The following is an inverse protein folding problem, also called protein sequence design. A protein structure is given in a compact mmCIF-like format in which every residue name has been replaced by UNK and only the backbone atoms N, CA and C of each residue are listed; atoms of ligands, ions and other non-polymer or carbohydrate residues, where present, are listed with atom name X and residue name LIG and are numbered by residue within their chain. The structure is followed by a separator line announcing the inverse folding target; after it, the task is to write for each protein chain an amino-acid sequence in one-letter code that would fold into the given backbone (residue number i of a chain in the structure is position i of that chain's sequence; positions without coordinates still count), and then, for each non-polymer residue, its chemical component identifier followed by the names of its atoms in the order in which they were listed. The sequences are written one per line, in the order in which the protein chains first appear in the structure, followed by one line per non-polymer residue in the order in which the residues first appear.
data_IF_608860703699
#
_entry.id   IF_608860703699
#
_cell.length_a   1.000
_cell.length_b   1.000
_cell.length_c   1.000
_cell.angle_alpha   90.00
_cell.angle_beta   90.00
_cell.angle_gamma   90.00
#
_symmetry.space_group_name_H-M   'P 1'
#
loop_
_entity.id
_entity.type
_entity.pdbx_description
1 polymer ?
#
# COMPACT_ATOMS: atom_id res chain seq x y z
N UNK A 1 60.00 -26.81 39.69
CA UNK A 1 59.96 -27.73 38.28
C UNK A 1 58.22 -27.31 37.61
N UNK A 2 57.93 -26.71 36.63
CA UNK A 2 57.12 -26.27 35.89
C UNK A 2 56.60 -27.28 35.31
N UNK A 3 55.66 -28.19 35.71
CA UNK A 3 54.78 -28.99 35.09
C UNK A 3 53.80 -28.54 33.51
N UNK A 4 54.42 -28.20 32.46
CA UNK A 4 53.39 -27.86 31.18
C UNK A 4 52.51 -28.99 31.25
N UNK A 5 51.49 -28.73 31.52
CA UNK A 5 50.40 -30.13 30.71
C UNK A 5 49.91 -29.37 29.60
N UNK A 6 50.24 -30.36 28.96
CA UNK A 6 49.99 -30.51 27.59
C UNK A 6 48.61 -30.20 27.50
N UNK A 7 47.76 -29.46 26.62
CA UNK A 7 46.07 -29.86 26.91
C UNK A 7 46.26 -30.44 25.76
N UNK A 8 45.42 -31.65 25.80
CA UNK A 8 45.28 -32.73 24.76
C UNK A 8 43.78 -32.37 24.77
N UNK A 9 43.61 -32.30 23.32
CA UNK A 9 42.37 -31.88 22.52
C UNK A 9 41.71 -33.69 22.52
N UNK A 10 40.92 -34.12 23.52
CA UNK A 10 40.35 -35.38 22.92
C UNK A 10 38.84 -34.75 22.24
N UNK A 11 38.99 -35.55 20.81
CA UNK A 11 37.35 -35.84 20.62
C UNK A 11 36.82 -36.63 20.61
N UNK A 12 36.78 -37.43 21.79
CA UNK A 12 35.99 -38.44 21.88
C UNK A 12 35.00 -38.73 22.71
N UNK A 13 34.28 -37.89 22.54
CA UNK A 13 32.64 -37.94 22.98
C UNK A 13 31.74 -36.65 21.34
N UNK A 14 31.56 -37.68 20.69
CA UNK A 14 30.33 -37.05 19.47
C UNK A 14 29.04 -38.02 20.25
N UNK A 15 28.57 -36.77 20.85
CA UNK A 15 27.05 -36.73 21.41
C UNK A 15 26.03 -36.50 20.13
N UNK A 16 25.39 -37.52 19.88
CA UNK A 16 24.28 -37.61 18.54
C UNK A 16 22.63 -37.60 19.57
N UNK A 17 22.06 -36.50 19.15
CA UNK A 17 20.95 -36.92 19.44
C UNK A 17 20.13 -37.98 18.73
N UNK A 18 19.07 -38.51 19.24
CA UNK A 18 18.25 -39.63 18.65
C UNK A 18 16.76 -39.56 18.20
N UNK A 19 16.56 -37.86 18.36
CA UNK A 19 15.60 -37.50 17.74
C UNK A 19 14.43 -37.23 18.90
N UNK A 20 14.59 -37.67 20.06
CA UNK A 20 13.51 -38.50 20.80
C UNK A 20 13.73 -37.24 22.05
N UNK A 21 14.52 -36.89 22.39
CA UNK A 21 14.89 -36.09 23.57
C UNK A 21 15.98 -35.30 23.62
N UNK A 22 15.91 -34.28 24.03
CA UNK A 22 17.15 -33.17 23.69
C UNK A 22 18.02 -33.06 25.05
N UNK A 23 18.18 -34.32 25.78
CA UNK A 23 19.12 -34.65 26.47
C UNK A 23 20.09 -35.90 26.72
N UNK A 24 21.18 -35.88 26.64
CA UNK A 24 22.29 -36.81 27.18
C UNK A 24 22.71 -36.50 28.52
N UNK A 25 23.09 -37.73 29.00
CA UNK A 25 24.07 -38.31 29.64
C UNK A 25 25.14 -38.74 29.59
N UNK A 26 26.12 -37.93 30.40
CA UNK A 26 27.71 -38.67 30.23
C UNK A 26 28.13 -38.78 31.43
N UNK A 27 29.02 -39.89 31.75
CA UNK A 27 29.79 -39.99 32.39
C UNK A 27 31.62 -39.97 32.21
N UNK A 28 32.15 -38.62 32.92
CA UNK A 28 33.14 -37.69 32.51
C UNK A 28 34.43 -38.24 34.20
N UNK A 29 35.57 -39.28 33.70
CA UNK A 29 36.69 -38.89 34.71
C UNK A 29 36.69 -37.63 35.27
N UNK A 30 37.31 -37.41 36.51
CA UNK A 30 37.47 -36.05 37.58
C UNK A 30 38.36 -35.45 36.59
N UNK A 31 38.40 -34.17 36.49
CA UNK A 31 38.89 -33.11 35.66
C UNK A 31 37.87 -32.11 34.90
N UNK A 32 38.69 -31.04 34.38
CA UNK A 32 37.97 -29.84 33.28
C UNK A 32 37.86 -30.23 32.09
N UNK A 33 36.89 -29.55 31.61
CA UNK A 33 36.00 -30.26 30.27
C UNK A 33 35.55 -29.36 29.66
N UNK A 34 35.62 -28.97 28.69
CA UNK A 34 35.33 -27.33 27.32
C UNK A 34 33.92 -28.39 27.06
N UNK A 35 32.50 -28.55 26.78
CA UNK A 35 31.45 -28.51 26.18
C UNK A 35 31.41 -27.80 25.07
N UNK A 36 31.05 -27.81 23.88
CA UNK A 36 30.75 -26.58 23.07
C UNK A 36 29.75 -27.59 22.06
N UNK A 37 28.92 -26.88 21.67
CA UNK A 37 28.26 -27.60 20.12
C UNK A 37 29.16 -27.74 19.30
N UNK A 38 29.41 -28.28 18.38
CA UNK A 38 29.81 -28.74 16.91
C UNK A 38 29.28 -28.55 16.13
N UNK A 39 28.06 -28.87 16.13
CA UNK A 39 26.49 -29.17 15.19
C UNK A 39 25.81 -29.11 15.63
N UNK A 40 24.59 -27.70 14.84
CA UNK A 40 23.54 -27.65 15.75
C UNK A 40 22.57 -28.46 14.88
N UNK A 41 21.26 -28.73 15.36
CA UNK A 41 19.99 -29.39 14.45
C UNK A 41 19.61 -28.16 13.39
N UNK A 42 19.07 -29.36 12.67
CA UNK A 42 18.56 -28.50 10.98
C UNK A 42 17.58 -27.36 11.07
N UNK A 43 18.04 -26.03 10.74
CA UNK A 43 16.99 -24.88 10.77
C UNK A 43 17.93 -24.03 12.00
N UNK A 44 18.64 -24.43 12.41
CA UNK A 44 18.96 -23.66 13.68
C UNK A 44 20.70 -23.49 13.52
N UNK A 45 20.85 -22.14 14.30
CA UNK A 45 22.10 -21.43 14.24
C UNK A 45 23.23 -22.27 15.28
N UNK A 46 24.08 -22.57 14.70
CA UNK A 46 25.32 -22.91 15.53
C UNK A 46 25.15 -22.11 16.77
N UNK A 47 25.43 -22.66 18.70
CA UNK A 47 25.46 -21.72 19.44
C UNK A 47 26.76 -21.21 19.53
N UNK A 48 27.22 -20.09 19.93
CA UNK A 48 28.77 -19.86 20.52
C UNK A 48 28.84 -19.76 22.06
N UNK A 49 28.01 -20.53 22.58
CA UNK A 49 27.94 -20.92 23.72
C UNK A 49 28.73 -22.07 24.17
N UNK A 50 29.29 -21.87 25.30
CA UNK A 50 30.52 -23.26 25.65
C UNK A 50 30.02 -23.41 26.96
N UNK A 51 30.41 -24.25 27.37
CA UNK A 51 30.33 -24.71 28.97
C UNK A 51 31.96 -25.00 29.51
N UNK A 52 32.40 -24.72 30.39
CA UNK A 52 33.34 -25.33 31.04
C UNK A 52 33.14 -25.55 32.29
N UNK A 53 33.71 -26.99 32.55
CA UNK A 53 32.93 -27.80 33.83
C UNK A 53 33.98 -27.88 34.63
N UNK A 54 34.15 -28.06 35.86
CA UNK A 54 35.26 -28.86 36.25
C UNK A 54 34.91 -29.72 37.53
N UNK A 55 35.17 -31.21 37.21
CA UNK A 55 35.18 -31.91 38.53
C UNK A 55 35.74 -32.09 39.64
N UNK A 56 36.30 -31.73 40.87
CA UNK A 56 37.25 -31.96 41.38
C UNK A 56 36.64 -33.17 42.57
N UNK A 57 37.77 -33.51 43.81
CA UNK A 57 37.22 -34.09 45.23
C UNK A 57 37.11 -33.97 45.92
N UNK A 58 36.38 -33.55 46.25
CA UNK A 58 36.33 -33.15 47.95
C UNK A 58 36.23 -33.85 49.25
N UNK A 59 37.48 -33.83 49.73
CA UNK A 59 38.11 -34.64 50.29
C UNK A 59 37.15 -34.79 52.13
N UNK A 60 36.32 -33.52 52.30
CA UNK A 60 35.56 -33.09 53.55
C UNK A 60 34.55 -34.21 53.33
N UNK A 61 34.01 -34.26 52.17
CA UNK A 61 32.54 -34.95 52.14
C UNK A 61 33.04 -36.02 51.60
N UNK A 62 34.13 -36.96 51.27
CA UNK A 62 34.57 -37.88 50.60
C UNK A 62 33.93 -38.42 49.46
N UNK A 63 33.84 -37.10 48.21
CA UNK A 63 33.01 -37.43 47.41
C UNK A 63 33.39 -36.39 46.13
N UNK A 64 32.71 -36.50 44.78
CA UNK A 64 32.65 -35.86 43.94
C UNK A 64 32.18 -34.81 43.90
N UNK A 65 32.69 -33.34 43.58
CA UNK A 65 32.10 -31.99 43.51
C UNK A 65 32.44 -31.74 42.01
N UNK A 66 31.19 -30.88 41.93
CA UNK A 66 31.74 -29.75 40.47
C UNK A 66 31.62 -28.48 41.42
N UNK A 67 33.25 -28.48 40.82
CA UNK A 67 33.97 -27.16 41.13
C UNK A 67 33.36 -26.10 40.80
N UNK A 68 32.99 -25.81 39.76
CA UNK A 68 32.69 -24.91 38.78
C UNK A 68 32.28 -24.81 37.42
N UNK A 69 31.36 -24.09 36.97
CA UNK A 69 30.84 -24.51 35.64
C UNK A 69 30.95 -22.64 35.11
N UNK A 70 31.78 -22.69 33.60
CA UNK A 70 31.47 -21.53 32.93
C UNK A 70 30.71 -21.19 32.24
N UNK A 71 29.78 -20.50 31.82
CA UNK A 71 29.21 -20.25 30.83
C UNK A 71 29.69 -19.12 29.94
N UNK A 72 30.36 -19.21 28.61
CA UNK A 72 30.86 -18.20 27.91
C UNK A 72 30.25 -17.82 26.58
N UNK A 73 29.24 -16.90 26.35
CA UNK A 73 28.95 -16.50 25.23
C UNK A 73 29.77 -15.57 24.54
N UNK A 74 30.05 -15.93 23.14
CA UNK A 74 30.86 -15.07 21.71
C UNK A 74 29.13 -14.50 21.21
N UNK A 75 29.38 -13.12 21.37
CA UNK A 75 27.98 -12.19 20.40
C UNK A 75 28.76 -11.70 19.21
N UNK A 76 28.58 -12.17 18.16
CA UNK A 76 28.89 -11.38 16.91
C UNK A 76 29.29 -10.19 16.94
N UNK A 77 30.55 -9.42 16.45
CA UNK A 77 30.89 -7.93 16.06
C UNK A 77 31.25 -7.26 17.06
N UNK A 78 31.17 -7.33 18.00
CA UNK A 78 31.59 -6.73 19.24
C UNK A 78 32.10 -7.69 20.44
N UNK A 79 33.77 -8.07 20.45
CA UNK A 79 34.14 -9.25 21.32
C UNK A 79 34.10 -8.85 22.75
N UNK A 80 32.69 -9.09 22.92
CA UNK A 80 31.95 -8.68 24.91
C UNK A 80 31.77 -10.06 25.01
N UNK A 81 32.85 -10.68 25.48
CA UNK A 81 32.24 -12.22 26.26
C UNK A 81 31.78 -11.73 27.07
N UNK A 82 30.59 -12.15 27.83
CA UNK A 82 29.65 -12.10 29.08
C UNK A 82 29.81 -13.19 29.42
N UNK A 83 30.51 -13.70 30.56
CA UNK A 83 30.67 -14.90 31.26
C UNK A 83 29.40 -14.87 32.87
N UNK A 84 28.84 -15.62 33.03
CA UNK A 84 28.28 -16.05 34.34
C UNK A 84 29.08 -17.18 34.96
N UNK A 85 29.66 -17.14 36.30
CA UNK A 85 30.06 -18.55 37.24
C UNK A 85 28.59 -18.63 37.86
N UNK A 86 28.52 -19.50 38.07
CA UNK A 86 27.68 -20.76 38.66
C UNK A 86 28.34 -21.52 39.29
N UNK A 87 28.39 -20.93 41.13
CA UNK A 87 28.97 -22.40 41.79
C UNK A 87 27.90 -23.18 42.47
N UNK A 88 28.07 -24.25 41.47
CA UNK A 88 26.85 -25.18 42.49
C UNK A 88 27.72 -26.00 43.85
N UNK A 89 26.75 -25.51 44.83
CA UNK A 89 27.46 -25.86 46.59
C UNK A 89 27.45 -27.53 46.92
N UNK A 90 26.75 -28.29 46.29
CA UNK A 90 26.28 -29.50 46.18
C UNK A 90 26.46 -30.33 45.31
N UNK A 91 27.57 -31.94 45.11
CA UNK A 91 27.35 -32.65 44.24
C UNK A 91 26.54 -34.06 44.61
N UNK A 92 26.58 -33.96 45.95
CA UNK A 92 25.42 -35.04 46.31
C UNK A 92 24.57 -35.66 45.80
N UNK A 93 24.04 -34.33 45.50
CA UNK A 93 22.49 -33.99 45.09
C UNK A 93 22.60 -34.28 43.22
N UNK A 94 23.88 -33.74 42.73
CA UNK A 94 23.70 -33.98 41.40
C UNK A 94 24.22 -35.57 41.25
N UNK A 95 24.89 -36.53 41.87
CA UNK A 95 25.00 -37.70 41.83
C UNK A 95 23.20 -38.40 41.32
N UNK A 96 22.32 -37.72 41.71
CA UNK A 96 21.03 -38.33 42.33
C UNK A 96 20.05 -37.35 41.18
N UNK A 97 20.16 -36.07 40.57
CA UNK A 97 19.55 -35.50 39.91
C UNK A 97 19.95 -34.50 38.67
N UNK A 98 21.30 -35.10 38.41
CA UNK A 98 21.80 -34.57 37.32
C UNK A 98 22.14 -32.77 37.21
N UNK A 99 23.26 -32.38 36.82
CA UNK A 99 23.03 -30.59 36.42
C UNK A 99 22.88 -30.88 35.20
N UNK A 100 21.91 -30.19 34.50
CA UNK A 100 21.29 -29.91 33.04
C UNK A 100 22.09 -28.59 32.71
N UNK A 101 23.12 -29.04 31.72
CA UNK A 101 23.53 -27.96 30.71
C UNK A 101 22.88 -27.51 29.39
N UNK A 102 22.38 -26.09 29.60
CA UNK A 102 21.07 -26.14 28.37
C UNK A 102 22.02 -25.50 27.43
N UNK A 103 22.03 -25.88 26.18
CA UNK A 103 22.21 -24.74 25.04
C UNK A 103 21.40 -24.57 24.37
N UNK A 104 21.00 -23.73 23.93
CA UNK A 104 19.69 -22.73 23.02
C UNK A 104 20.09 -22.46 21.85
N UNK A 105 19.86 -22.74 21.10
CA UNK A 105 19.87 -22.35 19.18
C UNK A 105 18.92 -21.61 19.01
N UNK A 106 19.55 -20.27 18.25
CA UNK A 106 18.44 -19.33 17.61
C UNK A 106 17.75 -20.00 16.17
N UNK A 107 17.13 -20.07 15.97
CA UNK A 107 16.46 -20.71 14.58
C UNK A 107 17.20 -20.14 13.35
N UNK A 108 17.78 -20.51 12.57
CA UNK A 108 18.14 -19.37 11.62
C UNK A 108 16.55 -19.35 10.61
N UNK A 109 16.36 -17.67 11.17
CA UNK A 109 15.68 -16.58 10.50
C UNK A 109 15.98 -15.21 9.32
N UNK A 110 15.47 -15.47 8.68
CA UNK A 110 15.37 -14.30 7.83
C UNK A 110 15.94 -12.97 8.55
N UNK A 111 16.57 -12.31 8.05
CA UNK A 111 16.88 -10.97 8.68
C UNK A 111 16.30 -10.34 9.09
N UNK A 112 16.60 -9.36 10.87
CA UNK A 112 16.14 -8.25 11.42
C UNK A 112 16.58 -7.11 10.35
N UNK A 113 15.12 -5.98 10.79
CA UNK A 113 15.58 -4.46 10.89
C UNK A 113 17.06 -4.41 11.12
N UNK A 114 17.24 -3.05 10.74
CA UNK A 114 18.59 -2.67 10.57
C UNK A 114 19.54 -2.82 12.20
N UNK A 115 20.82 -2.71 11.78
CA UNK A 115 21.73 -3.10 13.08
C UNK A 115 21.57 -2.31 13.90
N UNK A 116 21.34 -2.75 15.36
CA UNK A 116 20.76 -1.90 16.01
C UNK A 116 19.75 -2.29 17.01
N UNK A 117 18.41 -2.15 16.33
CA UNK A 117 16.74 -2.87 16.32
C UNK A 117 16.62 -4.06 17.40
N UNK A 118 16.08 -3.37 18.49
CA UNK A 118 15.84 -4.88 19.25
C UNK A 118 14.65 -5.56 19.30
N UNK A 119 14.62 -6.20 18.00
CA UNK A 119 13.38 -6.88 17.65
C UNK A 119 13.87 -8.38 17.58
N UNK A 120 13.06 -8.96 18.42
CA UNK A 120 13.41 -10.38 19.02
C UNK A 120 12.75 -11.53 18.20
N UNK A 121 12.40 -10.77 17.20
CA UNK A 121 11.84 -11.81 15.97
C UNK A 121 11.81 -11.35 14.51
N UNK A 122 12.68 -12.26 13.20
CA UNK A 122 12.71 -12.25 11.88
C UNK A 122 11.86 -12.24 11.18
N UNK A 123 12.33 -11.57 10.08
CA UNK A 123 10.86 -12.67 9.08
C UNK A 123 11.48 -12.24 7.36
N UNK A 124 10.32 -12.39 6.48
CA UNK A 124 10.95 -12.06 5.37
C UNK A 124 10.25 -10.65 5.39
N UNK A 125 11.75 -9.98 4.27
CA UNK A 125 10.73 -8.45 4.21
C UNK A 125 10.38 -8.44 2.51
N UNK A 126 9.54 -7.44 2.55
CA UNK A 126 9.68 -6.77 1.12
C UNK A 126 9.49 -5.56 1.20
N UNK A 127 10.05 -4.79 -0.43
CA UNK A 127 9.84 -3.35 -0.87
C UNK A 127 8.54 -2.97 -1.60
N UNK A 128 8.09 -1.63 -1.75
CA UNK A 128 7.18 -1.24 -2.06
C UNK A 128 7.63 -0.19 -2.85
N UNK A 129 7.26 0.25 -4.04
CA UNK A 129 7.44 1.17 -4.69
C UNK A 129 6.65 1.35 -5.29
N UNK A 130 6.57 2.62 -6.30
CA UNK A 130 5.84 3.14 -7.54
C UNK A 130 6.23 3.17 -8.11
N UNK A 131 5.28 2.52 -9.15
CA UNK A 131 6.18 1.87 -10.76
C UNK A 131 6.45 2.35 -10.91
N UNK A 132 5.75 3.94 -11.71
CA UNK A 132 6.72 5.00 -12.72
C UNK A 132 7.72 5.83 -11.98
N UNK A 133 7.82 6.13 -10.60
CA UNK A 133 8.54 7.25 -10.48
C UNK A 133 9.53 5.99 -9.35
N UNK A 134 9.70 4.75 -9.51
CA UNK A 134 10.49 3.86 -8.54
C UNK A 134 10.74 4.16 -7.20
N UNK A 135 9.74 5.26 -6.92
CA UNK A 135 9.95 6.18 -5.51
C UNK A 135 9.27 5.01 -4.38
N UNK A 136 9.87 4.71 -3.39
CA UNK A 136 9.30 3.73 -1.63
C UNK A 136 8.05 4.59 -1.86
N UNK A 137 6.86 3.30 -1.15
CA UNK A 137 5.81 3.50 -0.52
C UNK A 137 5.61 3.36 0.25
N UNK A 138 4.64 4.30 1.67
CA UNK A 138 4.38 3.53 2.76
C UNK A 138 2.87 3.07 2.87
N UNK A 139 2.92 2.01 3.32
CA UNK A 139 1.02 1.71 4.11
C UNK A 139 0.83 0.04 3.04
N UNK A 140 1.41 0.22 1.99
CA UNK A 140 1.06 -1.25 1.76
C UNK A 140 1.01 -2.51 2.52
N UNK A 141 0.23 -3.68 2.72
CA UNK A 141 0.20 -4.67 3.53
C UNK A 141 0.48 -6.29 2.56
N UNK A 142 0.55 -6.90 3.51
CA UNK A 142 1.02 -8.21 2.57
C UNK A 142 0.78 -9.44 3.45
N UNK A 143 0.18 -10.51 3.25
CA UNK A 143 0.48 -11.99 3.08
C UNK A 143 1.38 -12.67 3.08
N UNK A 144 2.25 -13.67 3.79
CA UNK A 144 2.81 -14.58 3.66
C UNK A 144 2.50 -16.05 3.72
N UNK A 145 2.56 -16.83 2.40
CA UNK A 145 2.09 -18.33 2.40
C UNK A 145 2.81 -19.22 2.26
N UNK A 146 2.91 -20.03 3.16
CA UNK A 146 3.83 -21.97 2.26
C UNK A 146 3.38 -21.39 0.47
N UNK A 147 4.37 -22.27 -0.29
CA UNK A 147 4.47 -22.77 -1.63
C UNK A 147 4.26 -23.98 -1.80
N UNK A 148 5.04 -24.66 -0.88
CA UNK A 148 4.81 -26.21 -0.31
C UNK A 148 4.57 -26.74 0.38
N UNK A 149 3.97 -27.86 0.82
CA UNK A 149 3.52 -28.62 2.34
C UNK A 149 5.29 -28.30 3.21
N UNK A 150 4.89 -27.99 4.57
CA UNK A 150 5.78 -27.88 5.29
C UNK A 150 6.01 -28.95 5.92
N UNK A 151 7.57 -30.01 6.59
CA UNK A 151 7.81 -30.62 7.41
C UNK A 151 8.29 -30.43 8.50
N UNK A 152 8.36 -31.42 9.65
CA UNK A 152 9.05 -31.93 10.55
C UNK A 152 10.38 -32.07 10.20
N UNK A 153 11.60 -32.17 10.97
CA UNK A 153 13.04 -32.75 10.63
C UNK A 153 12.98 -34.43 10.54
N UNK A 154 11.54 -35.00 11.28
CA UNK A 154 10.67 -36.63 11.38
C UNK A 154 10.33 -36.62 10.05
N UNK A 155 9.98 -35.60 9.14
CA UNK A 155 8.69 -36.35 8.17
C UNK A 155 7.38 -35.80 8.69
N UNK A 156 6.23 -35.03 10.00
CA UNK A 156 5.54 -35.25 10.00
C UNK A 156 4.87 -33.91 9.18
N UNK A 157 3.77 -34.20 8.55
CA UNK A 157 3.76 -32.76 7.73
C UNK A 157 3.18 -31.70 8.76
N UNK A 158 3.62 -30.67 8.96
CA UNK A 158 3.34 -29.46 9.49
C UNK A 158 2.12 -28.67 9.45
N UNK A 159 1.90 -28.31 7.87
CA UNK A 159 0.95 -27.13 6.91
C UNK A 159 1.15 -27.72 5.80
N UNK A 160 -0.10 -27.28 4.51
CA UNK A 160 -0.43 -27.93 3.77
C UNK A 160 0.29 -26.87 3.06
N UNK A 161 0.43 -26.69 1.59
CA UNK A 161 0.96 -25.54 0.72
C UNK A 161 -0.51 -25.03 1.02
N UNK A 162 -0.06 -23.54 0.30
CA UNK A 162 -1.26 -22.48 0.23
C UNK A 162 -1.87 -21.56 1.45
N UNK A 163 -1.01 -22.25 2.74
CA UNK A 163 -1.09 -21.60 4.07
C UNK A 163 -0.96 -20.37 4.52
N UNK A 164 -1.31 -19.42 4.83
CA UNK A 164 -1.56 -18.05 5.32
C UNK A 164 -0.63 -18.36 6.83
N UNK A 165 0.86 -17.90 6.68
CA UNK A 165 1.55 -17.91 7.73
C UNK A 165 1.42 -16.90 8.76
N UNK A 166 1.50 -15.72 7.86
CA UNK A 166 1.09 -14.18 9.07
C UNK A 166 0.81 -13.08 8.04
N UNK A 167 0.45 -11.96 8.36
CA UNK A 167 0.82 -10.63 7.52
C UNK A 167 1.74 -9.60 7.84
N UNK A 168 1.95 -9.01 7.42
CA UNK A 168 3.21 -7.54 7.36
C UNK A 168 2.40 -6.56 8.79
N UNK A 169 3.22 -5.89 9.26
CA UNK A 169 3.05 -4.31 9.48
C UNK A 169 2.96 -4.03 7.88
N UNK A 170 2.03 -2.55 8.02
CA UNK A 170 2.22 -1.48 6.69
C UNK A 170 3.80 -0.97 6.35
N UNK A 171 3.35 -1.53 5.22
CA UNK A 171 5.20 -0.69 4.34
C UNK A 171 5.26 0.54 5.27
N UNK A 172 6.65 1.09 5.68
CA UNK A 172 7.08 1.95 6.40
C UNK A 172 7.51 3.43 5.27
N UNK A 173 8.34 4.58 5.34
CA UNK A 173 8.35 5.28 4.81
C UNK A 173 9.49 5.32 4.20
N UNK A 174 10.42 4.24 4.12
CA UNK A 174 11.52 3.33 3.14
C UNK A 174 10.67 2.22 1.87
N UNK A 175 9.08 2.39 2.48
CA UNK A 175 8.45 1.32 1.84
C UNK A 175 8.98 -0.20 2.43
N UNK A 176 9.36 -0.23 3.35
CA UNK A 176 9.71 -1.80 3.64
C UNK A 176 8.44 -2.57 4.58
N UNK A 177 8.10 -3.27 4.30
CA UNK A 177 7.32 -4.13 5.43
C UNK A 177 8.03 -5.35 5.74
N UNK A 178 8.07 -5.94 7.24
CA UNK A 178 8.19 -7.60 6.83
C UNK A 178 7.59 -8.56 8.03
N UNK A 179 7.57 -9.84 7.93
CA UNK A 179 6.57 -10.64 8.77
C UNK A 179 7.95 -11.10 10.03
N UNK A 180 7.23 -10.88 10.91
CA UNK A 180 7.61 -11.78 11.96
C UNK A 180 6.80 -13.13 12.02
N UNK A 181 7.67 -14.33 11.51
CA UNK A 181 7.45 -15.55 11.67
C UNK A 181 8.60 -16.46 11.50
N UNK A 182 8.85 -17.56 12.12
CA UNK A 182 9.54 -18.38 12.16
C UNK A 182 9.47 -19.24 10.58
N UNK A 183 9.76 -19.86 9.92
CA UNK A 183 9.80 -20.84 8.54
C UNK A 183 11.44 -21.62 8.26
N UNK A 184 10.80 -22.50 7.63
CA UNK A 184 11.65 -23.57 7.37
C UNK A 184 12.28 -23.00 6.52
N UNK A 185 13.62 -23.45 6.40
CA UNK A 185 14.31 -23.17 4.77
C UNK A 185 14.94 -24.25 4.39
N UNK A 186 15.19 -24.79 3.43
CA UNK A 186 16.02 -25.49 2.22
C UNK A 186 17.53 -25.24 2.59
N UNK A 187 17.58 -27.24 3.17
CA UNK A 187 18.83 -27.53 3.30
C UNK A 187 19.56 -28.21 2.19
N UNK A 188 20.55 -27.75 1.58
CA UNK A 188 21.22 -28.77 0.71
C UNK A 188 21.98 -29.78 0.73
N UNK A 189 22.24 -29.83 2.23
CA UNK A 189 23.26 -30.65 3.42
C UNK A 189 21.66 -32.32 3.81
N UNK A 190 20.67 -31.72 4.12
CA UNK A 190 20.01 -32.57 4.18
C UNK A 190 18.52 -32.60 3.59
N UNK A 191 19.07 -33.55 2.38
CA UNK A 191 17.93 -33.78 1.13
C UNK A 191 16.47 -34.48 1.60
N UNK A 192 16.30 -34.85 2.79
CA UNK A 192 15.15 -35.62 3.43
C UNK A 192 14.28 -34.78 4.36
N UNK A 193 14.25 -33.15 4.73
CA UNK A 193 13.84 -32.39 4.91
C UNK A 193 12.23 -32.26 4.12
N UNK A 194 12.41 -32.33 3.33
CA UNK A 194 11.28 -32.10 2.56
C UNK A 194 10.77 -30.70 2.46
N UNK A 195 11.74 -29.76 2.91
CA UNK A 195 11.41 -28.47 2.68
C UNK A 195 11.74 -27.75 1.52
N UNK A 196 11.24 -27.09 0.80
CA UNK A 196 11.26 -26.14 -0.68
C UNK A 196 12.63 -25.43 -0.17
N UNK A 197 12.16 -24.43 1.24
CA UNK A 197 12.44 -23.24 1.67
C UNK A 197 11.64 -21.71 0.82
N UNK A 198 10.84 -22.42 -0.28
CA UNK A 198 9.96 -21.13 -0.63
C UNK A 198 8.25 -20.79 -0.42
N UNK A 199 8.47 -19.77 -0.10
CA UNK A 199 7.31 -18.59 0.19
C UNK A 199 7.17 -17.68 -0.40
N UNK A 200 5.24 -17.75 -0.19
CA UNK A 200 4.80 -16.35 -1.23
C UNK A 200 4.18 -15.32 -0.68
N UNK A 201 4.38 -14.00 -1.06
CA UNK A 201 4.03 -13.01 -0.74
C UNK A 201 3.27 -11.92 -1.33
N UNK A 202 1.85 -11.86 -0.85
CA UNK A 202 0.81 -11.59 -2.06
C UNK A 202 0.48 -10.05 -1.08
N UNK A 203 0.10 -8.89 -1.78
CA UNK A 203 0.05 -7.70 -1.57
C UNK A 203 -1.88 -7.86 -0.95
N UNK A 204 -2.16 -7.28 -0.31
CA UNK A 204 -3.66 -7.29 0.42
C UNK A 204 -4.09 -6.24 0.75
N UNK A 205 -3.46 -4.81 0.84
CA UNK A 205 -3.96 -3.56 0.84
C UNK A 205 -2.90 -2.69 0.05
N UNK A 206 -3.56 -2.02 -0.78
CA UNK A 206 -2.39 -1.01 -1.83
C UNK A 206 -1.65 -0.02 -0.64
N UNK A 207 -0.68 1.03 -0.80
CA UNK A 207 -1.12 2.51 -0.55
C UNK A 207 -2.25 3.10 -1.14
N UNK A 208 -2.41 4.22 -0.31
CA UNK A 208 -3.43 5.14 -0.47
C UNK A 208 -3.02 5.81 -1.79
N UNK A 209 -3.93 6.12 -3.31
CA UNK A 209 -3.72 6.21 -4.27
C UNK A 209 -2.91 5.36 -5.51
N UNK A 210 -3.16 4.20 -4.60
CA UNK A 210 -2.68 3.14 -5.35
C UNK A 210 -3.59 1.93 -6.16
N UNK A 211 -3.26 1.13 -7.06
CA UNK A 211 -3.96 -0.02 -7.39
C UNK A 211 -3.46 -0.87 -7.14
N UNK A 212 -4.11 -1.71 -6.61
CA UNK A 212 -3.45 -3.24 -5.46
C UNK A 212 -2.81 -4.10 -6.51
N UNK A 213 -2.05 -4.55 -6.30
CA UNK A 213 -0.78 -6.04 -6.98
C UNK A 213 -0.98 -6.92 -6.18
N UNK A 214 -1.96 -7.30 -6.87
CA UNK A 214 -1.88 -9.34 -5.94
C UNK A 214 -1.07 -9.95 -6.57
N UNK A 215 -0.49 -10.15 -7.68
CA UNK A 215 0.84 -10.48 -8.23
C UNK A 215 1.89 -11.07 -7.04
N UNK A 216 1.84 -12.32 -7.19
CA UNK A 216 2.68 -12.61 -5.88
C UNK A 216 4.22 -12.78 -6.16
N UNK A 217 4.51 -12.74 -4.91
CA UNK A 217 6.35 -12.45 -4.86
C UNK A 217 6.81 -13.72 -4.11
N UNK A 218 7.53 -14.83 -4.98
CA UNK A 218 7.70 -15.46 -4.52
C UNK A 218 9.42 -15.57 -4.01
N UNK A 219 9.54 -16.24 -3.25
CA UNK A 219 10.99 -15.80 -2.24
C UNK A 219 11.43 -17.38 -1.91
N UNK A 220 12.75 -17.38 -1.91
CA UNK A 220 13.58 -18.39 -1.81
C UNK A 220 14.70 -18.43 -0.39
N UNK A 221 14.47 -19.22 0.33
CA UNK A 221 15.45 -19.35 1.43
C UNK A 221 16.33 -20.85 1.36
N UNK A 222 17.57 -21.22 1.20
CA UNK A 222 18.61 -21.45 1.44
C UNK A 222 19.50 -21.92 2.47
N UNK A 223 19.88 -22.92 2.81
CA UNK A 223 20.69 -22.43 4.33
C UNK A 223 22.03 -22.56 3.58
N UNK A 224 22.94 -21.72 4.47
CA UNK A 224 23.98 -20.84 3.94
C UNK A 224 25.08 -21.10 5.31
N UNK A 225 24.54 -22.25 6.08
CA UNK A 225 25.66 -22.80 7.19
C UNK A 225 24.98 -22.36 8.45
N UNK A 226 25.41 -23.19 9.43
CA UNK A 226 24.82 -22.84 10.89
C UNK A 226 25.98 -21.79 11.44
N UNK A 227 27.14 -20.85 10.49
CA UNK A 227 27.64 -19.99 11.74
C UNK A 227 26.71 -18.84 10.94
N UNK A 228 25.88 -18.83 9.83
CA UNK A 228 24.90 -17.79 9.55
C UNK A 228 24.04 -17.77 10.38
N UNK A 229 23.86 -16.45 11.02
CA UNK A 229 22.60 -16.12 12.22
C UNK A 229 21.39 -15.75 11.22
N UNK A 230 21.54 -15.18 10.21
CA UNK A 230 20.82 -14.24 9.16
C UNK A 230 20.89 -14.37 8.10
N UNK A 231 19.37 -14.53 7.82
CA UNK A 231 19.73 -14.54 6.05
C UNK A 231 18.02 -13.42 5.70
N UNK A 232 18.74 -12.50 4.50
CA UNK A 232 18.04 -11.55 4.06
C UNK A 232 16.99 -12.25 2.61
N UNK A 233 15.94 -12.23 2.81
CA UNK A 233 15.32 -12.55 1.56
C UNK A 233 14.33 -11.37 1.31
N UNK A 234 14.46 -10.58 0.04
CA UNK A 234 13.53 -9.55 0.01
C UNK A 234 13.23 -9.69 -1.13
N UNK A 235 11.79 -9.38 -1.74
CA UNK A 235 11.49 -9.15 -2.82
C UNK A 235 10.48 -7.82 -3.35
N UNK A 236 10.61 -6.98 -4.27
CA UNK A 236 10.15 -5.80 -4.57
C UNK A 236 8.99 -6.03 -5.69
N UNK A 237 7.94 -5.34 -4.77
CA UNK A 237 6.28 -5.29 -5.68
C UNK A 237 6.11 -3.54 -6.06
N UNK A 238 5.47 -3.39 -7.03
CA UNK A 238 5.19 -1.99 -7.38
C UNK A 238 3.89 -1.49 -7.67
N UNK A 239 3.13 -0.46 -7.25
CA UNK A 239 2.11 -0.44 -7.98
C UNK A 239 2.01 0.78 -9.04
N UNK A 240 0.79 0.93 -9.46
CA UNK A 240 0.27 1.64 -10.28
C UNK A 240 -0.74 2.91 -9.67
N UNK A 241 -0.24 4.06 -9.92
CA UNK A 241 -1.17 5.01 -8.87
C UNK A 241 -2.64 4.91 -10.20
N UNK A 242 -3.54 5.60 -9.44
CA UNK A 242 -4.94 5.20 -9.75
C UNK A 242 -5.02 6.74 -10.80
N UNK A 243 -5.65 6.52 -11.75
CA UNK A 243 -5.76 7.82 -12.88
C UNK A 243 -7.19 8.20 -13.05
N UNK A 244 -7.23 9.47 -13.13
CA UNK A 244 -8.83 9.88 -13.98
C UNK A 244 -8.33 10.78 -15.31
N UNK A 245 -8.90 11.11 -16.43
CA UNK A 245 -9.38 12.11 -16.64
C UNK A 245 -9.85 13.28 -16.70
N UNK A 246 -10.42 14.58 -17.22
CA UNK A 246 -11.39 15.47 -16.73
C UNK A 246 -10.54 16.32 -17.76
N UNK A 247 -12.22 15.89 -18.54
CA UNK A 247 -12.08 16.99 -19.67
C UNK A 247 -13.41 18.28 -20.00
N UNK A 248 -12.98 19.31 -20.52
CA UNK A 248 -13.90 20.22 -19.85
C UNK A 248 -14.25 20.69 -21.54
N UNK A 249 -15.69 20.94 -21.31
CA UNK A 249 -15.93 20.88 -23.31
C UNK A 249 -17.04 22.08 -23.16
N UNK A 250 -17.18 22.43 -24.18
CA UNK A 250 -17.74 22.96 -25.10
C UNK A 250 -19.00 22.15 -25.23
N UNK A 251 -20.50 22.57 -24.98
CA UNK A 251 -21.37 21.35 -25.00
C UNK A 251 -22.10 21.52 -25.88
N UNK A 252 -21.63 22.16 -27.38
CA UNK A 252 -22.63 22.45 -28.79
C UNK A 252 -21.56 22.07 -29.66
N UNK A 253 -20.25 21.64 -29.13
CA UNK A 253 -19.14 20.85 -30.64
C UNK A 253 -18.65 20.10 -29.68
N UNK A 254 -18.15 19.99 -28.09
CA UNK A 254 -17.33 18.70 -28.24
C UNK A 254 -16.34 18.97 -27.48
N UNK A 255 -15.13 20.13 -28.40
CA UNK A 255 -14.36 20.71 -28.05
C UNK A 255 -13.80 20.63 -26.78
N UNK A 256 -12.48 20.67 -26.24
CA UNK A 256 -11.87 20.86 -24.95
C UNK A 256 -12.24 22.44 -24.99
N UNK A 257 -12.51 22.89 -23.65
CA UNK A 257 -12.71 24.13 -23.20
C UNK A 257 -11.32 24.76 -22.72
N UNK A 258 -10.71 25.73 -23.09
CA UNK A 258 -9.88 26.37 -22.28
C UNK A 258 -10.17 27.48 -21.31
N UNK A 259 -8.89 27.98 -20.32
CA UNK A 259 -9.40 28.66 -19.68
C UNK A 259 -11.18 28.72 -18.41
N UNK A 260 -11.30 28.07 -18.21
CA UNK A 260 -11.95 27.25 -17.05
C UNK A 260 -10.90 27.34 -15.87
N UNK A 261 -11.48 27.48 -14.18
CA UNK A 261 -10.98 27.38 -13.28
C UNK A 261 -11.68 25.65 -12.74
N UNK A 262 -10.85 25.08 -12.42
CA UNK A 262 -11.41 23.26 -12.03
C UNK A 262 -11.02 23.10 -10.43
N UNK A 263 -11.56 22.76 -9.95
CA UNK A 263 -11.09 22.19 -8.57
C UNK A 263 -11.50 20.85 -8.16
N UNK A 264 -10.70 20.11 -6.81
CA UNK A 264 -11.36 18.65 -6.88
C UNK A 264 -11.01 19.02 -5.46
N UNK A 265 -12.27 18.27 -4.35
CA UNK A 265 -12.50 18.62 -3.23
C UNK A 265 -12.50 16.96 -3.18
N UNK A 266 -12.04 16.72 -1.52
CA UNK A 266 -12.69 15.60 -1.31
C UNK A 266 -14.00 15.43 -0.62
N UNK A 267 -14.40 14.61 0.45
CA UNK A 267 -15.84 14.55 0.92
C UNK A 267 -15.97 15.37 2.07
N UNK A 268 -14.34 15.68 2.79
CA UNK A 268 -14.26 16.67 3.86
C UNK A 268 -14.33 18.48 3.16
N UNK A 269 -14.32 18.32 2.18
CA UNK A 269 -14.32 19.69 1.44
C UNK A 269 -12.74 20.14 1.19
N UNK A 270 -11.67 19.24 2.11
CA UNK A 270 -10.54 19.79 1.47
C UNK A 270 -10.07 20.08 0.02
N UNK A 271 -9.35 20.98 -0.15
CA UNK A 271 -8.89 21.30 -2.05
C UNK A 271 -7.69 19.59 -1.92
N UNK A 272 -7.80 19.01 -2.89
CA UNK A 272 -6.76 17.96 -3.47
C UNK A 272 -5.94 18.43 -4.89
N UNK A 273 -7.07 19.04 -5.51
CA UNK A 273 -6.15 20.01 -6.64
C UNK A 273 -6.89 20.63 -7.40
N UNK A 274 -6.14 22.12 -8.20
CA UNK A 274 -7.00 22.99 -8.68
C UNK A 274 -5.73 23.07 -10.35
N UNK A 275 -6.58 23.74 -11.16
CA UNK A 275 -5.70 23.78 -12.22
C UNK A 275 -6.89 24.80 -13.48
N UNK A 276 -6.54 25.47 -14.46
CA UNK A 276 -6.88 26.19 -15.69
C UNK A 276 -7.17 25.06 -16.46
N UNK A 277 -8.39 25.09 -17.10
CA UNK A 277 -8.37 23.96 -18.32
C UNK A 277 -7.54 24.30 -19.74
N UNK A 278 -7.32 23.44 -20.52
CA UNK A 278 -6.27 23.88 -21.52
C UNK A 278 -7.19 23.00 -22.76
N UNK A 279 -6.77 22.78 -24.07
CA UNK A 279 -7.46 22.56 -25.34
C UNK A 279 -7.39 20.85 -25.15
N UNK A 280 -6.79 20.25 -23.67
CA UNK A 280 -6.68 19.07 -23.82
C UNK A 280 -7.04 18.38 -22.48
N UNK A 281 -7.47 16.95 -22.33
CA UNK A 281 -7.65 16.38 -20.80
C UNK A 281 -6.41 16.83 -19.47
N UNK A 282 -7.21 17.19 -18.56
CA UNK A 282 -6.21 16.90 -17.50
C UNK A 282 -6.00 15.70 -16.48
N UNK A 283 -5.05 14.98 -16.34
CA UNK A 283 -4.89 13.83 -15.90
C UNK A 283 -4.74 14.02 -14.44
N UNK A 284 -5.48 13.49 -13.59
CA UNK A 284 -5.79 13.59 -12.01
C UNK A 284 -4.90 12.30 -11.54
N UNK A 285 -4.02 11.92 -10.73
CA UNK A 285 -3.47 11.37 -10.17
C UNK A 285 -3.78 10.87 -8.56
N UNK A 286 -3.64 9.48 -7.99
CA UNK A 286 -3.41 9.64 -6.73
C UNK A 286 -4.89 9.69 -6.34
N UNK A 287 -5.79 9.37 -6.84
CA UNK A 287 -6.83 9.67 -5.80
C UNK A 287 -7.37 8.39 -4.97
N UNK A 288 -7.40 8.18 -3.89
CA UNK A 288 -8.29 7.51 -2.97
C UNK A 288 -9.05 6.46 -3.62
N UNK A 289 -9.02 4.77 -3.91
CA UNK A 289 -9.94 4.38 -4.96
C UNK A 289 -11.62 4.28 -3.28
N UNK A 290 -12.55 3.95 -3.62
CA UNK A 290 -13.90 4.23 -3.07
C UNK A 290 -14.27 5.13 -2.61
N UNK A 291 -13.30 6.15 -2.62
CA UNK A 291 -13.32 7.57 -1.79
C UNK A 291 -14.46 8.69 -3.21
N UNK A 292 -15.44 9.73 -2.58
CA UNK A 292 -16.14 10.31 -3.69
C UNK A 292 -15.41 11.84 -3.19
N UNK A 293 -15.39 12.09 -4.44
CA UNK A 293 -14.41 13.74 -4.86
C UNK A 293 -15.43 14.28 -5.64
N UNK A 294 -15.69 15.72 -5.31
CA UNK A 294 -16.25 16.67 -6.08
C UNK A 294 -15.35 17.69 -7.20
N UNK A 295 -15.57 17.23 -8.38
CA UNK A 295 -15.27 18.05 -9.17
C UNK A 295 -16.11 19.44 -9.19
N UNK A 296 -15.62 20.77 -9.15
CA UNK A 296 -16.23 21.81 -8.84
C UNK A 296 -15.74 23.05 -9.96
N UNK A 297 -15.98 23.80 -10.93
CA UNK A 297 -15.79 25.02 -11.57
C UNK A 297 -15.73 26.05 -10.92
N UNK A 298 -14.89 26.86 -10.57
CA UNK A 298 -14.89 28.20 -9.40
C UNK A 298 -14.71 29.11 -10.64
N UNK A 299 -14.76 29.01 -11.78
CA UNK A 299 -14.92 30.33 -12.72
C UNK A 299 -15.15 29.67 -14.40
N UNK A 300 -16.30 30.05 -15.08
CA UNK A 300 -16.47 29.74 -16.70
C UNK A 300 -15.23 30.43 -17.26
N UNK A 301 -14.92 30.13 -18.57
CA UNK A 301 -14.09 30.99 -19.25
C UNK A 301 -15.12 31.91 -20.15
N UNK A 302 -14.69 33.11 -20.27
CA UNK A 302 -15.53 34.30 -21.08
C UNK A 302 -16.81 33.43 -21.95
N UNK A 303 -18.11 33.86 -21.85
CA UNK A 303 -18.59 33.86 -22.32
C UNK A 303 -19.27 32.47 -22.28
N UNK A 304 -19.63 32.08 -21.24
CA UNK A 304 -19.84 30.45 -21.17
C UNK A 304 -20.36 30.49 -19.64
N UNK A 305 -21.42 29.92 -19.43
CA UNK A 305 -22.02 29.31 -17.89
C UNK A 305 -21.52 28.52 -16.90
N UNK A 306 -21.34 28.93 -15.55
CA UNK A 306 -21.06 27.78 -15.03
C UNK A 306 -21.55 26.42 -15.00
N UNK A 307 -20.76 25.37 -15.18
CA UNK A 307 -21.32 24.20 -15.33
C UNK A 307 -21.57 23.52 -13.45
N UNK A 308 -22.34 22.94 -13.90
CA UNK A 308 -23.10 22.05 -12.02
C UNK A 308 -21.60 20.81 -11.91
N UNK A 309 -21.46 21.06 -10.79
CA UNK A 309 -20.47 20.17 -9.70
C UNK A 309 -20.83 18.63 -10.18
N UNK A 310 -19.82 17.98 -10.25
CA UNK A 310 -19.62 16.31 -10.75
C UNK A 310 -18.98 15.57 -9.20
N UNK A 311 -19.77 14.49 -8.65
CA UNK A 311 -19.56 13.95 -8.32
C UNK A 311 -18.77 12.16 -8.67
N UNK A 312 -17.53 11.63 -8.16
CA UNK A 312 -17.11 11.11 -9.21
C UNK A 312 -16.42 10.15 -7.80
N UNK A 313 -16.24 8.68 -8.10
CA UNK A 313 -15.34 8.00 -7.46
C UNK A 313 -14.72 7.42 -8.21
N UNK A 314 -13.31 6.60 -8.03
CA UNK A 314 -12.57 5.19 -8.21
C UNK A 314 -12.79 4.08 -7.76
N UNK A 315 -12.60 3.04 -8.75
CA UNK A 315 -13.30 1.34 -8.36
C UNK A 315 -11.82 0.81 -8.97
N UNK A 316 -11.61 -0.01 -8.17
CA UNK A 316 -10.34 -0.67 -9.21
C UNK A 316 -11.19 -2.49 -10.04
N UNK A 317 -10.87 -2.62 -10.86
CA UNK A 317 -11.42 -3.56 -11.39
C UNK A 317 -11.30 -5.10 -10.99
N UNK A 318 -11.43 -5.26 -10.27
CA UNK A 318 -10.78 -6.75 -9.67
C UNK A 318 -9.48 -6.91 -9.02
N UNK A 319 -8.74 -8.04 -9.83
CA UNK A 319 -7.17 -7.98 -9.74
C UNK A 319 -6.61 -6.99 -10.84
N UNK A 320 -7.08 -6.47 -12.03
CA UNK A 320 -6.31 -6.02 -12.53
C UNK A 320 -5.72 -4.57 -11.98
N UNK A 321 -4.67 -4.06 -12.47
CA UNK A 321 -4.21 -2.91 -12.21
C UNK A 321 -4.51 -1.50 -13.10
N UNK A 322 -6.06 -1.80 -13.05
CA UNK A 322 -7.33 -0.33 -14.28
C UNK A 322 -7.70 0.43 -12.74
N UNK A 323 -7.87 1.07 -13.03
CA UNK A 323 -9.24 2.25 -12.12
C UNK A 323 -10.60 1.83 -13.17
N UNK A 324 -11.54 1.33 -12.65
CA UNK A 324 -12.92 2.39 -13.15
C UNK A 324 -13.20 3.80 -12.31
N UNK A 325 -14.08 4.25 -13.20
CA UNK A 325 -14.93 5.81 -13.13
C UNK A 325 -16.35 5.71 -12.78
N UNK A 326 -16.85 6.04 -11.43
CA UNK A 326 -18.08 6.07 -11.58
C UNK A 326 -18.57 7.69 -11.26
N UNK A 327 -19.67 8.03 -11.47
CA UNK A 327 -20.42 9.39 -11.66
C UNK A 327 -21.47 9.00 -10.85
N UNK A 328 -21.82 10.16 -9.83
CA UNK A 328 -22.98 10.30 -9.04
C UNK A 328 -24.15 10.42 -9.76
N UNK A 329 -25.07 10.06 -9.96
CA UNK A 329 -26.07 10.61 -10.68
C UNK A 329 -27.35 10.08 -9.61
N UNK A 330 -27.81 11.04 -9.32
CA UNK A 330 -29.04 11.25 -8.30
C UNK A 330 -28.48 10.08 -6.97
N UNK A 331 -28.95 9.52 -6.44
CA UNK A 331 -28.50 8.31 -5.61
C UNK A 331 -27.60 7.34 -6.32
N UNK A 332 -27.84 7.36 -7.47
CA UNK A 332 -26.75 6.17 -7.70
C UNK A 332 -25.42 6.20 -8.43
N UNK A 333 -24.38 5.33 -8.46
CA UNK A 333 -23.07 5.55 -9.20
C UNK A 333 -23.14 4.64 -10.19
N UNK A 334 -23.19 5.68 -11.01
CA UNK A 334 -22.97 5.41 -12.97
C UNK A 334 -21.64 5.17 -13.33
N UNK A 335 -21.39 4.08 -13.65
CA UNK A 335 -19.83 3.34 -14.67
C UNK A 335 -19.81 4.74 -15.91
N UNK A 336 -18.80 5.37 -15.95
CA UNK A 336 -18.64 5.35 -17.48
C UNK A 336 -18.15 4.35 -18.35
N UNK A 337 -17.78 4.62 -19.23
CA UNK A 337 -17.12 3.66 -20.80
C UNK A 337 -15.68 3.81 -20.47
N UNK A 338 -15.61 5.17 -20.35
CA UNK A 338 -13.76 5.27 -20.21
C UNK A 338 -13.76 6.02 -18.60
N UNK A 339 -12.33 6.26 -18.51
CA UNK A 339 -11.89 6.64 -17.26
C UNK A 339 -11.85 8.55 -17.44
N UNK A 340 -12.88 8.75 -18.10
CA UNK A 340 -12.74 10.20 -18.33
C UNK A 340 -14.14 11.19 -17.62
N UNK A 341 -13.81 11.89 -16.92
CA UNK A 341 -15.04 12.60 -16.64
C UNK A 341 -15.55 13.99 -17.37
N UNK A 342 -16.31 14.14 -18.04
CA UNK A 342 -16.48 14.90 -18.81
C UNK A 342 -17.33 16.40 -17.83
N UNK A 343 -16.90 17.71 -17.62
CA UNK A 343 -17.64 18.65 -17.54
C UNK A 343 -18.17 19.65 -18.41
N UNK A 344 -19.38 20.17 -19.36
CA UNK A 344 -19.58 20.82 -19.88
C UNK A 344 -20.35 22.22 -19.53
N UNK A 345 -19.92 23.06 -20.22
CA UNK A 345 -20.21 24.36 -20.29
C UNK A 345 -20.79 24.74 -21.48
N UNK A 346 -22.09 25.80 -21.27
CA UNK A 346 -23.41 25.91 -22.02
C UNK A 346 -22.48 27.42 -22.91
N UNK A 347 -22.55 28.22 -23.69
CA UNK A 347 -22.19 29.16 -24.39
C UNK A 347 -23.38 30.34 -23.56
N UNK A 348 -23.09 31.22 -23.48
CA UNK A 348 -24.47 32.45 -22.64
C UNK A 348 -24.60 32.91 -24.10
N UNK A 349 -26.13 33.41 -23.94
CA UNK A 349 -26.46 34.63 -25.13
C UNK A 349 -26.67 35.68 -24.36
N UNK A 350 -25.97 36.89 -24.02
CA UNK A 350 -26.44 38.17 -23.95
C UNK A 350 -27.34 38.86 -24.30
N UNK A 351 -27.78 39.38 -23.25
CA UNK A 351 -29.23 40.42 -24.07
C UNK A 351 -29.57 41.04 -23.32
N UNK A 352 -29.08 42.45 -24.05
CA UNK A 352 -29.37 43.73 -22.97
C UNK A 352 -30.72 44.66 -23.99
N UNK A 353 -31.66 45.16 -22.98
CA UNK A 353 -32.93 46.35 -23.61
C UNK A 353 -31.86 47.71 -22.99
N UNK A 354 -32.12 48.35 -24.38
CA UNK A 354 -31.63 49.75 -24.33
C UNK A 354 -32.68 50.65 -24.78
N UNK A 355 -32.38 51.63 -24.70
CA UNK A 355 -33.08 52.86 -25.27
C UNK A 355 -32.26 53.56 -26.03
N UNK A 356 -33.04 54.54 -27.41
CA UNK A 356 -32.37 54.84 -28.47
C UNK A 356 -31.00 55.31 -28.39
N UNK A 357 -30.44 55.58 -27.20
CA UNK A 357 -29.26 56.37 -26.77
C UNK A 357 -28.72 55.14 -26.05
N UNK A 358 -28.88 53.76 -26.45
CA UNK A 358 -27.82 52.63 -26.28
C UNK A 358 -27.71 52.38 -24.54
N UNK A 359 -28.29 53.31 -23.41
CA UNK A 359 -28.38 53.16 -22.21
C UNK A 359 -29.28 51.44 -22.09
N UNK A 360 -29.23 51.51 -21.15
CA UNK A 360 -29.83 50.25 -20.05
C UNK A 360 -30.63 50.23 -19.83
N UNK A 361 -32.44 49.88 -20.42
CA UNK A 361 -33.58 50.05 -19.99
C UNK A 361 -34.05 48.89 -18.87
N UNK A 362 -34.45 49.47 -17.77
CA UNK A 362 -34.88 48.28 -16.70
C UNK A 362 -36.32 48.66 -16.56
N UNK A 363 -37.43 47.58 -16.47
CA UNK A 363 -38.50 47.52 -15.91
C UNK A 363 -39.27 46.53 -17.17
N UNK A 364 -38.85 46.09 -18.40
CA UNK A 364 -39.29 45.76 -19.57
C UNK A 364 -39.18 44.05 -19.03
N UNK A 365 -40.74 43.31 -19.55
CA UNK A 365 -40.46 41.99 -19.63
C UNK A 365 -40.21 41.54 -21.25
N UNK A 366 -39.19 40.97 -20.91
CA UNK A 366 -38.83 39.88 -22.67
C UNK A 366 -38.94 38.49 -21.89
N UNK A 367 -39.48 37.59 -23.23
CA UNK A 367 -39.69 36.71 -23.06
C UNK A 367 -38.80 35.98 -24.50
N UNK A 368 -38.12 34.93 -24.45
CA UNK A 368 -37.59 33.68 -25.38
C UNK A 368 -38.32 32.62 -25.37
N UNK A 369 -38.65 32.40 -26.74
CA UNK A 369 -39.64 31.51 -27.31
C UNK A 369 -38.78 30.63 -28.42
N UNK A 370 -38.86 29.14 -28.04
CA UNK A 370 -38.81 28.85 -29.17
C UNK A 370 -39.47 28.16 -30.62
N UNK A 371 -38.87 27.51 -31.51
CA UNK A 371 -39.86 27.40 -32.73
C UNK A 371 -41.38 26.61 -32.38
N UNK A 372 -41.57 26.11 -31.10
CA UNK A 372 -42.75 25.36 -30.81
C UNK A 372 -43.31 26.50 -30.23
N UNK A 373 -43.22 27.84 -29.78
CA UNK A 373 -43.63 28.80 -29.27
C UNK A 373 -43.73 28.55 -28.08
N UNK A 374 -42.99 27.44 -27.07
CA UNK A 374 -42.42 27.10 -25.67
C UNK A 374 -41.45 28.27 -24.92
N UNK A 375 -42.19 28.79 -23.65
CA UNK A 375 -40.99 29.69 -23.38
C UNK A 375 -39.77 28.71 -22.81
N UNK A 376 -38.83 29.56 -22.86
CA UNK A 376 -37.28 29.15 -22.61
C UNK A 376 -37.08 29.79 -21.65
N UNK A 377 -37.06 31.20 -21.07
CA UNK A 377 -36.65 31.89 -20.38
C UNK A 377 -37.55 33.22 -20.47
N UNK A 378 -38.32 33.79 -19.20
CA UNK A 378 -39.02 35.19 -19.01
C UNK A 378 -38.10 35.96 -17.95
N UNK A 379 -37.75 37.60 -17.86
CA UNK A 379 -37.52 38.25 -17.16
C UNK A 379 -37.59 39.64 -17.03
N UNK A 380 -37.47 40.37 -16.13
CA UNK A 380 -37.71 42.20 -16.08
C UNK A 380 -36.48 42.18 -16.52
N UNK A 381 -36.47 43.20 -17.09
CA UNK A 381 -34.75 43.74 -17.38
C UNK A 381 -34.84 44.34 -16.14
N UNK A 382 -33.58 44.96 -16.06
CA UNK A 382 -32.89 45.73 -14.92
C UNK A 382 -31.74 46.78 -15.17
N UNK A 383 -30.47 47.29 -14.53
CA UNK A 383 -29.60 47.66 -15.03
C UNK A 383 -27.91 46.64 -15.67
N UNK A 384 -28.50 45.68 -15.63
CA UNK A 384 -27.53 44.86 -15.87
C UNK A 384 -27.96 43.60 -17.43
N UNK A 385 -27.00 43.32 -17.91
CA UNK A 385 -26.82 42.04 -19.36
C UNK A 385 -27.61 41.01 -18.89
N UNK A 386 -28.94 40.45 -19.39
CA UNK A 386 -29.35 39.12 -18.71
C UNK A 386 -28.45 38.37 -19.82
N UNK A 387 -27.91 37.29 -19.17
CA UNK A 387 -26.82 36.20 -20.09
C UNK A 387 -27.98 34.73 -19.90
N UNK A 388 -28.26 34.28 -21.05
CA UNK A 388 -29.07 32.86 -21.53
C UNK A 388 -27.93 32.03 -21.86
N UNK A 389 -27.85 30.90 -21.04
CA UNK A 389 -26.94 29.55 -21.33
C UNK A 389 -28.03 28.87 -22.32
N UNK A 390 -26.62 28.25 -23.35
CA UNK A 390 -27.47 27.63 -24.38
C UNK A 390 -26.86 26.46 -23.96
N UNK A 391 -28.48 25.93 -23.26
CA UNK A 391 -28.76 24.45 -22.96
C UNK A 391 -28.70 23.39 -23.40
N UNK A 392 -28.75 21.83 -23.54
CA UNK A 392 -28.75 21.20 -24.04
C UNK A 392 -30.66 20.85 -24.55
N UNK A 393 -31.56 21.73 -23.75
CA UNK A 393 -33.01 21.25 -24.18
C UNK A 393 -32.77 22.09 -25.47
N UNK A 394 -31.95 22.93 -25.68
CA UNK A 394 -32.19 24.00 -26.66
C UNK A 394 -31.48 22.95 -27.79
N UNK A 395 -30.70 22.00 -27.70
CA UNK A 395 -29.57 21.18 -28.64
C UNK A 395 -30.80 20.40 -29.10
N UNK A 396 -31.61 19.35 -28.30
CA UNK A 396 -32.24 18.31 -28.33
C UNK A 396 -33.71 18.80 -29.30
N UNK A 397 -33.79 19.92 -29.43
CA UNK A 397 -35.21 20.18 -30.02
C UNK A 397 -35.26 20.71 -31.45
N UNK A 398 -33.88 20.09 -31.75
CA UNK A 398 -33.53 20.52 -33.65
C UNK A 398 -33.65 19.03 -34.08
N UNK A 399 -34.64 18.61 -34.84
CA UNK A 399 -34.65 17.37 -35.64
C UNK A 399 -33.60 17.10 -36.99
N UNK A 400 -32.31 17.17 -36.36
CA UNK A 400 -31.16 16.95 -37.11
C UNK A 400 -30.82 18.39 -38.08
N UNK A 401 -31.52 19.34 -37.38
CA UNK A 401 -31.36 20.80 -38.52
C UNK A 401 -30.19 21.58 -37.60
N UNK A 402 -29.33 22.03 -38.37
CA UNK A 402 -28.39 22.69 -37.83
C UNK A 402 -28.71 24.06 -36.86
N UNK A 403 -29.92 24.80 -36.72
CA UNK A 403 -29.96 26.06 -36.78
C UNK A 403 -31.37 26.05 -35.86
N UNK A 404 -31.53 26.70 -34.38
CA UNK A 404 -32.15 27.13 -33.65
C UNK A 404 -32.60 28.26 -34.22
N UNK A 405 -34.43 28.26 -34.04
CA UNK A 405 -34.45 29.34 -34.19
C UNK A 405 -35.53 30.09 -32.87
N UNK A 406 -34.79 31.07 -32.25
CA UNK A 406 -35.91 31.69 -31.25
C UNK A 406 -36.13 32.78 -31.17
N UNK A 407 -37.62 33.11 -30.59
CA UNK A 407 -38.15 34.51 -30.77
C UNK A 407 -38.22 35.35 -29.84
N UNK A 408 -37.34 36.45 -29.68
CA UNK A 408 -37.24 37.17 -27.88
C UNK A 408 -38.49 38.37 -28.32
N UNK A 409 -39.52 38.15 -27.37
CA UNK A 409 -40.20 39.25 -27.32
C UNK A 409 -40.72 40.08 -26.24
N UNK A 410 -40.72 41.48 -26.86
CA UNK A 410 -41.13 42.59 -25.33
C UNK A 410 -42.71 42.11 -24.81
N UNK A 411 -42.97 41.22 -23.61
CA UNK A 411 -44.12 41.12 -23.18
C UNK A 411 -44.89 42.36 -22.63
N UNK A 412 -44.49 43.19 -22.38
CA UNK A 412 -44.58 44.29 -20.99
C UNK A 412 -43.14 45.47 -21.64
N UNK A 413 -43.31 46.91 -21.95
CA UNK A 413 -42.81 47.71 -21.77
C UNK A 413 -42.48 48.16 -20.74
N UNK A 414 -41.14 49.17 -20.06
CA UNK A 414 -41.15 50.11 -19.34
C UNK A 414 -42.08 50.84 -19.10
N UNK A 415 -42.48 51.73 -18.09
CA UNK A 415 -43.50 53.05 -17.95
C UNK A 415 -42.56 54.21 -19.29
N UNK A 416 -43.71 54.72 -20.06
CA UNK A 416 -43.41 55.50 -21.25
C UNK A 416 -42.45 54.98 -22.23
N UNK A 417 -42.86 54.30 -22.01
CA UNK A 417 -41.61 53.30 -23.47
C UNK A 417 -42.99 52.60 -24.01
N UNK A 418 -43.15 52.41 -25.91
CA UNK A 418 -43.64 51.37 -26.43
C UNK A 418 -43.14 49.89 -26.57
N UNK A 419 -44.03 49.48 -26.50
CA UNK A 419 -43.23 47.65 -26.90
C UNK A 419 -42.71 47.19 -28.06
N UNK A 420 -41.57 46.90 -27.98
CA UNK A 420 -40.46 46.79 -28.95
C UNK A 420 -40.90 45.79 -30.20
N UNK A 421 -40.87 45.48 -31.51
CA UNK A 421 -41.22 44.58 -32.36
C UNK A 421 -39.97 43.25 -31.89
N UNK A 422 -40.55 41.93 -31.89
CA UNK A 422 -40.54 41.03 -31.87
C UNK A 422 -38.92 40.59 -33.06
N UNK A 423 -37.82 40.07 -32.24
CA UNK A 423 -36.78 39.59 -33.15
C UNK A 423 -36.49 38.40 -32.68
N UNK A 424 -36.81 37.69 -34.14
CA UNK A 424 -36.15 36.40 -34.55
C UNK A 424 -34.57 36.23 -34.60
N UNK A 425 -34.01 35.69 -34.08
CA UNK A 425 -32.84 35.28 -33.76
C UNK A 425 -32.23 33.59 -34.27
N UNK A 426 -30.91 33.08 -34.91
CA UNK A 426 -30.61 32.25 -34.99
C UNK A 426 -29.28 31.86 -34.60
N UNK A 427 -29.37 30.74 -33.41
CA UNK A 427 -28.18 29.77 -33.59
C UNK A 427 -27.57 29.16 -34.48
N UNK A 428 -26.38 28.42 -34.88
CA UNK A 428 -26.26 27.83 -36.32
C UNK A 428 -24.98 27.23 -35.31
N UNK A 429 -25.46 26.17 -35.16
CA UNK A 429 -24.12 24.78 -34.57
C UNK A 429 -23.33 24.61 -36.15
N UNK A 430 -21.90 24.91 -36.28
CA UNK A 430 -21.30 24.25 -37.00
C UNK A 430 -20.41 23.31 -36.34
N UNK A 431 -20.72 21.60 -36.60
CA UNK A 431 -20.25 20.62 -36.81
C UNK A 431 -19.09 20.72 -37.53
N UNK A 432 -17.68 21.07 -36.99
CA UNK A 432 -16.19 21.19 -37.45
C UNK A 432 -15.99 19.27 -37.56
#
# INVERSE_FOLDING_TARGET
MQSTRTQATYDFLKITHDGTKGEVTVTLPLGKYTITEVQAPYGFVLTQQSYTVEFGWDNQKNDIVLAKTIVSHEQDGDKKCSYSIVNVKDVSDAHKNGQTLVFENARVLPTPEKPGDKVSKIGVGIYKQDREALTYLAGAVYELYTVDDIFSADGTKLLDAGTKLAESSPTNESGFAWFAVDIPIRAETYPDSGNSGRYRIVEVAAPAGYLLDSTPVDVEFTYEGQQIAWQVVDGTNTNLRTTVDISKQDITNGKELPDAKLEIRDADGNLVEGWTSTKTPHTVRGLELEKAYTLTETRAPDGYAEAESIVFKLVQNGTEQVNEVYVKSDDDWVKLDDATVIMQDAPVLDIDKTDIAGNLLPGATLTIRDANDEVVDTWTTDYKTHSVPISDEFIKLSDGNKEYIYTLTEDAAPAGFEIALSAAFRHSLTRA
#
